data_IF_160649554230
#
_entry.id   IF_160649554230
#
_cell.length_a   1.000
_cell.length_b   1.000
_cell.length_c   1.000
_cell.angle_alpha   90.00
_cell.angle_beta   90.00
_cell.angle_gamma   90.00
#
_symmetry.space_group_name_H-M   'P 1'
#
loop_
_entity.id
_entity.type
_entity.pdbx_description
1 polymer ?
#
# COMPACT_ATOMS: atom_id res chain seq x y z
N UNK A 1 -11.48 -16.75 4.79
CA UNK A 1 -11.78 -15.21 5.16
C UNK A 1 -10.41 -15.11 4.95
N UNK A 2 -9.51 -14.17 4.51
CA UNK A 2 -8.41 -13.47 4.59
C UNK A 2 -8.03 -12.95 6.19
N UNK A 3 -7.13 -13.47 6.78
CA UNK A 3 -6.84 -12.93 8.14
C UNK A 3 -5.93 -11.97 7.93
N UNK A 4 -6.37 -10.57 8.54
CA UNK A 4 -5.40 -9.40 8.53
C UNK A 4 -4.50 -9.45 9.88
N UNK A 5 -3.24 -9.72 9.54
CA UNK A 5 -2.27 -9.46 10.71
C UNK A 5 -1.37 -8.38 11.17
N UNK A 6 -0.93 -8.12 11.84
CA UNK A 6 0.00 -6.36 12.42
C UNK A 6 0.76 -6.46 11.10
N UNK A 7 0.98 -6.82 10.11
CA UNK A 7 2.02 -6.70 8.54
C UNK A 7 0.93 -5.84 8.18
N UNK A 8 -0.41 -6.04 8.11
CA UNK A 8 -1.42 -5.35 7.31
C UNK A 8 -1.46 -3.75 7.74
N UNK A 9 -1.47 -3.60 9.14
CA UNK A 9 -1.33 -2.39 10.20
C UNK A 9 0.27 -1.63 9.83
N UNK A 10 0.95 -2.52 9.60
CA UNK A 10 2.16 -2.36 9.53
C UNK A 10 2.47 -1.26 8.10
N UNK A 11 1.85 -2.26 7.03
CA UNK A 11 1.97 -1.50 5.49
C UNK A 11 0.57 -0.38 5.54
N UNK A 12 -0.23 -0.01 6.24
CA UNK A 12 -1.15 1.15 6.37
C UNK A 12 -0.41 2.02 7.01
N UNK A 13 0.53 1.96 7.71
CA UNK A 13 1.20 3.21 8.31
C UNK A 13 2.65 3.34 7.49
N UNK A 14 3.21 2.85 7.13
CA UNK A 14 3.73 2.46 6.22
C UNK A 14 3.55 3.36 5.14
N UNK A 15 2.36 3.08 4.49
CA UNK A 15 1.75 3.74 3.14
C UNK A 15 1.36 5.73 3.74
N UNK A 16 0.93 5.51 4.92
CA UNK A 16 0.69 6.87 5.73
C UNK A 16 2.00 7.68 5.99
N UNK A 17 3.05 7.47 6.26
CA UNK A 17 3.61 7.65 6.22
C UNK A 17 4.64 8.42 4.80
N UNK A 18 4.78 7.93 4.07
CA UNK A 18 5.03 7.66 2.85
C UNK A 18 4.66 9.17 2.13
N UNK A 19 2.97 8.88 1.84
CA UNK A 19 2.09 9.29 1.14
C UNK A 19 1.46 10.60 1.74
N UNK A 20 1.63 10.77 3.52
CA UNK A 20 0.94 11.70 4.44
C UNK A 20 0.96 13.05 3.81
N UNK A 21 1.82 14.03 3.26
CA UNK A 21 1.78 15.39 2.55
C UNK A 21 1.17 15.12 0.84
N UNK A 22 0.76 13.53 0.33
CA UNK A 22 0.33 13.69 -1.13
C UNK A 22 -0.90 14.29 -1.41
N UNK A 23 -1.31 14.57 -1.95
CA UNK A 23 -2.80 14.78 -2.36
C UNK A 23 -3.27 14.15 -3.67
N UNK A 24 -4.44 14.25 -3.86
CA UNK A 24 -4.91 13.45 -5.41
C UNK A 24 -5.03 14.45 -6.76
N UNK A 25 -4.80 14.73 -7.87
CA UNK A 25 -5.13 15.21 -8.47
C UNK A 25 -6.44 15.64 -8.87
N UNK A 26 -6.70 17.04 -9.00
CA UNK A 26 -7.83 17.16 -9.35
C UNK A 26 -9.12 17.53 -7.90
N UNK A 27 -8.93 16.97 -6.93
CA UNK A 27 -10.13 17.19 -5.61
C UNK A 27 -8.96 17.64 -4.47
N UNK A 28 -7.89 17.61 -4.23
CA UNK A 28 -6.74 17.71 -3.08
C UNK A 28 -7.02 16.72 -1.94
N UNK A 29 -8.03 15.69 -2.27
CA UNK A 29 -8.28 14.97 -1.24
C UNK A 29 -6.66 14.07 -0.50
N UNK A 30 -6.82 13.54 0.50
CA UNK A 30 -5.73 12.84 1.26
C UNK A 30 -5.18 12.08 0.20
N UNK A 31 -4.31 11.83 -0.28
CA UNK A 31 -3.76 10.24 -1.08
C UNK A 31 -3.62 8.80 -0.53
N UNK A 32 -3.72 9.05 0.71
CA UNK A 32 -3.97 7.87 1.26
C UNK A 32 -5.51 6.80 1.37
N UNK A 33 -6.56 7.85 1.12
CA UNK A 33 -7.72 7.19 0.67
C UNK A 33 -7.79 6.89 -0.70
N UNK A 34 -7.13 6.72 -1.20
CA UNK A 34 -6.72 6.08 -2.35
C UNK A 34 -6.00 4.90 -2.78
N UNK A 35 -5.48 4.71 -1.82
CA UNK A 35 -4.72 3.51 -1.19
C UNK A 35 -5.69 2.48 -0.90
N UNK A 36 -6.49 2.91 0.46
CA UNK A 36 -7.12 2.20 0.98
C UNK A 36 -8.42 1.53 0.63
N UNK A 37 -8.85 2.38 -0.58
CA UNK A 37 -9.59 2.05 -1.80
C UNK A 37 -9.41 0.90 -2.39
N UNK A 38 -8.69 1.12 -2.46
CA UNK A 38 -7.92 -0.34 -3.57
C UNK A 38 -7.55 -1.27 -3.14
N UNK A 39 -7.02 -0.79 -1.38
CA UNK A 39 -6.98 -2.23 -0.83
C UNK A 39 -8.30 -2.86 -0.13
N UNK A 40 -9.36 -2.18 -0.21
CA UNK A 40 -10.86 -2.63 0.02
C UNK A 40 -11.35 -3.48 -1.17
N UNK A 41 -10.83 -2.88 -2.04
CA UNK A 41 -11.62 -3.89 -3.85
C UNK A 41 -10.61 -5.18 -3.89
N UNK A 42 -9.36 -5.28 -3.59
CA UNK A 42 -9.18 -6.64 -3.21
C UNK A 42 -9.63 -7.23 -2.08
N UNK A 43 -9.82 -7.10 -0.99
CA UNK A 43 -10.07 -7.62 -0.01
C UNK A 43 -11.78 -8.03 -0.09
N UNK A 44 -12.36 -7.48 -0.76
CA UNK A 44 -13.89 -7.80 -1.17
C UNK A 44 -13.98 -8.60 -2.37
N UNK A 45 -13.16 -8.77 -3.32
CA UNK A 45 -12.98 -9.82 -4.27
C UNK A 45 -12.18 -10.77 -3.91
N UNK A 46 -11.77 -11.34 -2.51
CA UNK A 46 -11.53 -12.27 -1.92
C UNK A 46 -9.98 -12.31 -2.05
N UNK A 47 -9.05 -11.73 -1.97
CA UNK A 47 -7.62 -11.36 -2.20
C UNK A 47 -7.43 -11.32 -1.04
N UNK A 48 -5.88 -12.20 -0.50
CA UNK A 48 -5.06 -12.31 0.76
C UNK A 48 -4.27 -10.63 1.20
N UNK A 49 -3.61 -11.30 2.16
CA UNK A 49 -3.18 -10.31 3.11
C UNK A 49 -1.79 -10.02 2.31
N UNK A 50 -0.75 -10.48 1.33
CA UNK A 50 -0.10 -10.04 0.59
C UNK A 50 -0.59 -8.92 -0.52
N UNK A 51 -1.60 -9.36 -0.80
CA UNK A 51 -2.46 -8.75 -2.21
C UNK A 51 -2.91 -7.17 -1.37
N UNK A 52 -3.28 -7.38 -0.59
CA UNK A 52 -3.93 -6.00 0.28
C UNK A 52 -2.75 -5.17 0.36
N UNK A 53 -1.64 -5.80 0.91
CA UNK A 53 -0.83 -5.26 1.56
C UNK A 53 -0.17 -4.34 0.05
N UNK A 54 0.10 -5.48 -0.79
CA UNK A 54 0.57 -4.57 -2.40
C UNK A 54 -0.29 -3.50 -2.68
N UNK A 55 -1.73 -3.67 -2.65
CA UNK A 55 -2.76 -2.39 -3.11
C UNK A 55 -2.37 -1.83 -2.56
N UNK A 56 -1.92 -1.45 -0.90
CA UNK A 56 -1.81 -0.64 -0.52
C UNK A 56 -0.43 0.45 -0.77
N UNK A 57 0.86 -0.16 -0.99
CA UNK A 57 1.99 0.03 -1.24
C UNK A 57 1.85 0.41 -2.94
N UNK A 58 1.15 -0.08 -3.44
CA UNK A 58 1.32 0.15 -5.56
C UNK A 58 2.08 1.46 -6.08
N UNK A 59 1.32 2.52 -5.28
CA UNK A 59 2.24 3.70 -5.90
C UNK A 59 3.46 4.32 -4.98
N UNK A 60 3.62 3.42 -3.94
CA UNK A 60 5.25 3.98 -2.94
C UNK A 60 6.58 4.33 -4.08
N UNK A 61 6.42 3.28 -5.14
CA UNK A 61 7.79 3.20 -5.97
C UNK A 61 8.00 4.07 -6.94
N UNK A 62 6.69 4.41 -7.60
CA UNK A 62 6.38 4.81 -8.43
C UNK A 62 6.03 6.88 -7.69
N UNK A 63 5.49 7.03 -6.78
CA UNK A 63 5.82 8.24 -6.44
C UNK A 63 6.47 9.12 -5.33
N UNK A 64 6.96 8.11 -4.88
CA UNK A 64 8.04 8.05 -3.58
C UNK A 64 9.02 7.63 -3.36
N UNK A 65 10.09 7.39 -4.35
CA UNK A 65 11.08 6.75 -4.10
C UNK A 65 11.60 5.33 -4.67
N UNK A 66 11.15 6.09 -5.72
CA UNK A 66 11.42 4.63 -7.25
C UNK A 66 11.93 2.87 -6.72
N UNK A 67 13.05 2.80 -7.62
CA UNK A 67 13.78 1.37 -6.69
C UNK A 67 14.22 1.13 -5.48
N UNK A 68 14.78 2.13 -5.08
CA UNK A 68 15.30 2.07 -3.67
C UNK A 68 13.73 1.60 -2.87
N UNK A 69 12.92 2.65 -2.74
CA UNK A 69 11.29 1.89 -2.35
C UNK A 69 10.85 0.92 -2.25
N UNK A 70 11.16 0.01 -3.55
CA UNK A 70 10.69 -0.88 -4.10
C UNK A 70 11.63 -2.33 -3.43
N UNK A 71 12.82 -2.02 -2.77
CA UNK A 71 14.03 -2.65 -2.37
C UNK A 71 13.38 -2.69 -0.54
N UNK A 72 13.02 -1.42 -0.29
CA UNK A 72 12.74 -1.12 1.05
C UNK A 72 11.41 -2.23 1.37
N UNK A 73 10.18 -2.10 0.34
CA UNK A 73 9.02 -2.88 0.48
C UNK A 73 9.35 -4.55 0.29
N UNK A 74 10.68 -4.78 -0.25
CA UNK A 74 10.73 -5.93 -0.30
C UNK A 74 11.37 -6.58 1.05
N UNK A 75 11.89 -5.88 1.20
CA UNK A 75 12.58 -6.12 2.38
C UNK A 75 11.83 -6.37 3.93
N UNK A 76 10.68 -5.10 3.78
CA UNK A 76 9.56 -5.04 4.91
C UNK A 76 8.55 -6.35 4.76
N UNK A 77 8.03 -6.32 3.31
CA UNK A 77 7.23 -6.92 3.28
C UNK A 77 7.10 -8.59 2.47
N UNK A 78 8.07 -8.67 1.78
CA UNK A 78 8.66 -10.07 1.07
C UNK A 78 8.41 -9.61 -0.40
N UNK A 79 8.67 -10.62 -0.85
CA UNK A 79 8.43 -10.75 -2.54
C UNK A 79 7.32 -11.05 -3.26
N UNK A 80 6.25 -11.60 -2.20
CA UNK A 80 4.90 -11.69 -2.67
C UNK A 80 3.66 -9.97 -2.78
N UNK A 81 4.79 -9.17 -1.95
CA UNK A 81 4.41 -7.99 -1.89
C UNK A 81 5.01 -6.74 -3.31
N UNK A 82 6.09 -7.29 -2.98
CA UNK A 82 7.11 -6.45 -3.98
C UNK A 82 7.34 -7.27 -5.29
N UNK A 83 6.28 -7.74 -5.71
CA UNK A 83 6.48 -7.69 -7.28
C UNK A 83 6.28 -7.31 -8.49
#
# INVERSE_FOLDING_TARGET
MATLTSRFDEAFNFAHEIHGAQTRKGNSSPYIGHLMGVASIVLDDGGGEDEAIAALLHDAAEDQGGRTRLEEIRTRFGDGVAR
#
